data_IF_617041874572
#
_entry.id   IF_617041874572
#
_cell.length_a   1.000
_cell.length_b   1.000
_cell.length_c   1.000
_cell.angle_alpha   90.00
_cell.angle_beta   90.00
_cell.angle_gamma   90.00
#
_symmetry.space_group_name_H-M   'P 1'
#
loop_
_entity.id
_entity.type
_entity.pdbx_description
1 polymer ?
#
# COMPACT_ATOMS: atom_id res chain seq x y z
N UNK A 1 4.22 -6.64 -15.86
CA UNK A 1 5.18 -6.28 -15.64
C UNK A 1 5.23 -6.76 -14.03
N UNK A 2 6.61 -6.97 -13.61
CA UNK A 2 7.29 -7.56 -12.54
C UNK A 2 7.98 -6.14 -12.15
N UNK A 3 7.87 -5.42 -10.77
CA UNK A 3 8.79 -4.45 -10.36
C UNK A 3 9.79 -4.71 -9.87
N UNK A 4 10.33 -4.03 -10.32
CA UNK A 4 12.64 -4.31 -9.88
C UNK A 4 12.53 -3.29 -9.32
N UNK A 5 11.77 -2.61 -8.18
CA UNK A 5 12.29 -1.84 -7.56
C UNK A 5 11.46 -2.21 -6.31
N UNK A 6 12.20 -1.86 -4.61
CA UNK A 6 11.29 -1.73 -3.48
C UNK A 6 9.94 -1.14 -3.03
N UNK A 7 8.86 -1.93 -3.17
CA UNK A 7 7.79 -1.84 -3.14
C UNK A 7 6.88 -1.46 -2.19
N UNK A 8 5.95 -0.25 -1.72
CA UNK A 8 5.76 -0.28 -0.26
C UNK A 8 4.16 -0.56 -1.42
N UNK A 9 3.22 -1.43 -0.36
CA UNK A 9 1.61 -1.07 -0.87
C UNK A 9 0.82 -0.39 0.12
N UNK A 10 -0.17 0.05 0.36
CA UNK A 10 -0.91 0.69 0.94
C UNK A 10 -2.36 0.67 0.47
N UNK A 11 -3.42 0.06 1.39
CA UNK A 11 -4.52 -0.33 1.23
C UNK A 11 -5.50 -0.64 2.19
N UNK A 12 -6.31 0.18 2.13
CA UNK A 12 -7.77 0.16 2.94
C UNK A 12 -8.64 -1.32 2.35
N UNK A 13 -8.58 -2.17 3.88
CA UNK A 13 -8.91 -3.59 3.44
C UNK A 13 -10.86 -2.93 2.94
N UNK A 14 -10.89 -1.85 3.86
CA UNK A 14 -12.80 -1.85 3.50
C UNK A 14 -12.91 -0.76 2.46
N UNK A 15 -11.91 -0.88 1.61
CA UNK A 15 -12.50 -0.35 0.73
C UNK A 15 -13.59 -0.54 -0.47
N UNK A 16 -15.03 -0.34 -0.60
CA UNK A 16 -15.72 -1.03 -1.44
C UNK A 16 -15.17 -1.51 -2.87
N UNK A 17 -14.14 -0.93 -3.38
CA UNK A 17 -14.10 -0.69 -4.76
C UNK A 17 -12.55 -1.69 -4.39
N UNK A 18 -11.84 -2.00 -3.85
CA UNK A 18 -10.58 -2.91 -4.05
C UNK A 18 -10.86 -4.34 -4.40
N UNK A 19 -10.20 -5.09 -5.21
CA UNK A 19 -10.11 -6.17 -5.54
C UNK A 19 -8.82 -6.77 -5.08
N UNK A 20 -9.49 -7.06 -3.62
CA UNK A 20 -8.19 -7.75 -2.69
C UNK A 20 -7.48 -8.79 -3.53
N UNK A 21 -7.79 -9.60 -4.34
CA UNK A 21 -7.03 -10.56 -4.58
C UNK A 21 -6.54 -10.08 -5.69
N UNK A 22 -6.48 -8.95 -6.54
CA UNK A 22 -5.59 -8.21 -7.45
C UNK A 22 -4.50 -7.63 -6.72
N UNK A 23 -5.12 -6.99 -5.25
CA UNK A 23 -3.52 -6.06 -4.63
C UNK A 23 -2.90 -7.37 -4.57
N UNK A 24 -3.50 -8.65 -3.93
CA UNK A 24 -2.10 -9.60 -3.31
C UNK A 24 -1.60 -9.84 -4.55
N UNK A 25 -1.80 -10.41 -5.68
CA UNK A 25 -1.20 -10.72 -6.57
C UNK A 25 -0.22 -9.58 -7.31
N UNK A 26 -0.72 -8.39 -6.99
CA UNK A 26 0.06 -7.03 -7.53
C UNK A 26 1.69 -7.18 -6.36
N UNK A 27 1.36 -7.14 -5.02
CA UNK A 27 2.04 -7.58 -4.05
C UNK A 27 3.22 -8.59 -4.07
N UNK A 28 2.59 -9.68 -4.58
CA UNK A 28 3.85 -10.89 -4.59
C UNK A 28 4.27 -11.14 -5.53
N UNK A 29 3.74 -10.24 -6.95
CA UNK A 29 4.53 -10.51 -7.81
C UNK A 29 6.48 -9.73 -8.06
N UNK A 30 6.56 -9.10 -7.57
CA UNK A 30 7.93 -8.19 -7.14
C UNK A 30 9.06 -9.26 -6.05
N UNK A 31 9.79 -9.81 -6.64
CA UNK A 31 10.86 -10.58 -6.51
C UNK A 31 11.81 -9.92 -5.15
N UNK A 32 11.53 -8.41 -5.70
CA UNK A 32 12.41 -7.68 -4.53
C UNK A 32 12.22 -7.36 -3.60
N UNK A 33 12.39 -6.54 -2.54
CA UNK A 33 12.26 -6.29 -1.05
C UNK A 33 10.38 -5.57 -1.22
N UNK A 34 9.46 -5.88 -0.48
CA UNK A 34 8.07 -5.37 -0.61
C UNK A 34 7.58 -5.64 1.03
N UNK A 35 6.69 -4.67 0.82
CA UNK A 35 5.94 -4.42 2.24
C UNK A 35 4.66 -4.04 2.07
N UNK A 36 3.17 -4.65 3.14
CA UNK A 36 2.10 -4.58 2.19
C UNK A 36 1.44 -3.67 3.70
N UNK A 37 0.88 -2.70 3.76
CA UNK A 37 0.43 -2.23 5.08
C UNK A 37 -1.52 -2.20 4.57
N UNK A 38 -1.96 -2.79 5.60
CA UNK A 38 -3.72 -3.00 5.49
C UNK A 38 -4.20 -2.02 6.44
N UNK A 39 -4.87 -1.27 5.97
CA UNK A 39 -5.68 -0.07 6.98
C UNK A 39 -7.28 -0.82 7.29
N UNK A 40 -7.34 -0.78 8.82
CA UNK A 40 -9.03 -1.00 9.09
C UNK A 40 -9.29 0.30 9.30
N UNK A 41 -10.13 0.81 8.37
CA UNK A 41 -10.74 2.44 8.72
C UNK A 41 -11.59 2.34 7.89
N UNK A 42 -12.08 3.47 8.02
CA UNK A 42 -13.59 3.93 7.36
C UNK A 42 -13.55 3.26 5.68
N UNK A 43 -15.24 2.28 5.86
CA UNK A 43 -15.54 1.69 4.68
C UNK A 43 -15.50 2.76 2.95
N UNK A 44 -14.29 3.69 2.60
CA UNK A 44 -14.61 4.52 1.78
C UNK A 44 -12.80 4.49 1.03
N UNK A 45 -12.94 4.56 -0.15
CA UNK A 45 -11.97 4.19 -0.93
C UNK A 45 -10.78 5.86 -0.68
N UNK A 46 -11.42 6.50 -0.23
CA UNK A 46 -10.69 8.13 0.12
C UNK A 46 -10.15 8.19 1.63
N UNK A 47 -10.37 6.30 2.49
CA UNK A 47 -9.91 6.68 3.68
C UNK A 47 -8.57 6.74 3.63
N UNK A 48 -8.18 5.38 2.60
CA UNK A 48 -6.52 5.00 2.72
C UNK A 48 -5.50 6.47 2.52
N UNK A 49 -6.13 7.45 1.34
CA UNK A 49 -5.35 8.38 0.95
C UNK A 49 -5.22 9.73 2.10
N UNK A 50 -6.42 9.88 2.84
CA UNK A 50 -6.76 10.84 3.84
C UNK A 50 -6.45 10.18 5.08
N UNK A 51 -6.06 9.04 5.64
CA UNK A 51 -4.28 8.45 6.31
C UNK A 51 -3.46 9.09 6.12
N UNK A 52 -2.93 8.22 5.01
CA UNK A 52 -1.52 8.83 4.98
C UNK A 52 -1.90 10.43 4.50
N UNK A 53 -2.31 11.03 4.09
CA UNK A 53 -2.05 12.57 4.33
C UNK A 53 -1.75 12.92 5.59
N UNK A 54 -2.98 12.46 6.50
CA UNK A 54 -2.69 13.10 7.94
C UNK A 54 -1.82 12.31 8.62
N UNK A 55 -1.31 11.17 8.70
CA UNK A 55 -0.28 10.13 9.40
C UNK A 55 1.35 10.09 7.92
N UNK A 56 1.63 11.16 7.42
CA UNK A 56 2.86 10.35 6.22
C UNK A 56 3.93 9.70 6.50
N UNK A 57 3.98 9.34 8.10
CA UNK A 57 5.38 9.12 9.01
C UNK A 57 5.90 7.91 7.93
N UNK A 58 4.90 6.63 7.95
CA UNK A 58 5.61 5.35 7.32
C UNK A 58 6.31 5.42 5.73
N UNK A 59 5.15 6.68 4.80
CA UNK A 59 5.50 6.59 3.37
C UNK A 59 6.78 7.67 3.39
N UNK A 60 7.17 8.31 4.51
CA UNK A 60 8.22 9.32 4.55
C UNK A 60 9.39 7.70 4.93
N UNK A 61 9.36 7.16 5.63
CA UNK A 61 10.52 6.19 6.41
C UNK A 61 10.84 4.86 5.07
N UNK A 62 10.08 5.02 4.27
CA UNK A 62 9.78 4.05 3.41
C UNK A 62 10.73 4.72 2.70
N UNK A 63 10.39 6.45 2.32
CA UNK A 63 11.59 7.05 0.97
C UNK A 63 12.82 7.09 1.60
N UNK A 64 13.22 7.33 2.88
CA UNK A 64 14.17 7.46 4.00
C UNK A 64 15.21 6.33 3.63
N UNK A 65 14.85 4.67 3.34
CA UNK A 65 15.41 3.84 3.60
C UNK A 65 15.65 3.00 2.55
N UNK A 66 14.87 3.77 0.94
CA UNK A 66 15.07 3.01 -0.06
C UNK A 66 15.18 4.08 -1.35
N UNK A 67 15.37 5.46 -0.93
CA UNK A 67 16.20 6.69 -2.10
C UNK A 67 17.70 6.79 -1.18
#
# INVERSE_FOLDING_TARGET
>A
MIAEVPTLVEQNKNDPWAETDMVNEYFEAPTVQREMKWFDIEKSRFAAYDYIGRAPGDLVNWFDNHM
#
